data_IF_622622674727
#
_entry.id   IF_622622674727
#
_cell.length_a   1.000
_cell.length_b   1.000
_cell.length_c   1.000
_cell.angle_alpha   90.00
_cell.angle_beta   90.00
_cell.angle_gamma   90.00
#
_symmetry.space_group_name_H-M   'P 1'
#
loop_
_entity.id
_entity.type
_entity.pdbx_description
1 polymer ?
#
# COMPACT_ATOMS: atom_id res chain seq x y z
N UNK A 1 -12.36 15.41 1.95
CA UNK A 1 -12.17 14.20 3.09
C UNK A 1 -11.17 15.31 3.94
N UNK A 2 -12.11 14.53 5.54
CA UNK A 2 -10.85 14.57 6.79
C UNK A 2 -10.14 13.51 6.81
N UNK A 3 -8.57 13.65 6.61
CA UNK A 3 -7.97 12.66 7.01
C UNK A 3 -7.32 12.97 8.42
N UNK A 4 -6.94 11.54 9.16
CA UNK A 4 -6.46 11.46 10.26
C UNK A 4 -5.10 12.43 10.54
N UNK A 5 -4.51 12.30 9.17
CA UNK A 5 -3.38 13.21 8.88
C UNK A 5 -3.32 13.72 8.06
N UNK A 6 -2.31 15.01 8.01
CA UNK A 6 -2.00 15.24 6.07
C UNK A 6 -1.26 14.30 5.23
N UNK A 7 -1.75 13.72 4.38
CA UNK A 7 -0.88 12.88 3.16
C UNK A 7 0.06 13.27 2.93
N UNK A 8 0.39 14.74 2.90
CA UNK A 8 1.91 15.19 2.56
C UNK A 8 3.08 15.31 4.30
N UNK A 9 1.89 14.87 4.92
CA UNK A 9 2.89 15.32 6.61
C UNK A 9 3.75 13.84 6.55
N UNK A 10 4.42 14.03 7.53
CA UNK A 10 5.25 12.85 8.05
C UNK A 10 4.88 12.00 8.30
N UNK A 11 3.35 11.41 8.54
CA UNK A 11 3.06 10.26 8.82
C UNK A 11 2.77 9.95 7.40
N UNK A 12 2.81 11.05 6.26
CA UNK A 12 2.26 10.29 4.88
C UNK A 12 3.01 10.43 4.09
N UNK A 13 3.25 11.20 2.89
CA UNK A 13 4.19 11.03 1.89
C UNK A 13 5.43 11.99 2.08
N UNK A 14 5.51 12.52 3.41
CA UNK A 14 6.61 13.12 3.88
C UNK A 14 7.39 14.36 2.42
N UNK A 15 6.01 14.72 2.46
CA UNK A 15 6.18 16.31 0.88
C UNK A 15 6.42 15.28 -0.13
N UNK A 16 5.94 14.27 -0.71
CA UNK A 16 5.99 13.47 -1.44
C UNK A 16 7.45 12.86 -1.92
N UNK A 17 8.36 12.49 -1.16
CA UNK A 17 9.35 11.21 -1.11
C UNK A 17 8.91 9.87 -0.82
N UNK A 18 7.32 9.53 -0.69
CA UNK A 18 7.47 8.50 -0.17
C UNK A 18 5.38 8.41 -0.62
N UNK A 19 5.39 7.41 -1.49
CA UNK A 19 4.21 7.30 -1.77
C UNK A 19 3.88 5.46 -1.35
N UNK A 20 2.38 5.34 -1.89
CA UNK A 20 1.97 3.98 -1.98
C UNK A 20 2.67 2.81 -0.83
N UNK A 21 3.12 1.79 -1.47
CA UNK A 21 4.03 1.02 -0.98
C UNK A 21 5.17 1.33 0.10
N UNK A 22 5.62 2.69 0.02
CA UNK A 22 6.64 2.94 0.88
C UNK A 22 6.09 3.64 2.48
N UNK A 23 4.62 4.21 1.96
CA UNK A 23 3.87 4.76 3.24
C UNK A 23 3.20 3.45 3.89
N UNK A 24 2.62 2.71 3.24
CA UNK A 24 2.16 1.28 3.92
C UNK A 24 2.62 1.23 4.32
N UNK A 25 4.30 0.59 4.34
CA UNK A 25 5.50 -0.25 4.64
C UNK A 25 6.10 0.28 6.34
N UNK A 26 5.65 1.66 6.65
CA UNK A 26 5.87 2.82 7.83
C UNK A 26 5.18 2.19 8.57
N UNK A 27 3.59 1.85 8.25
CA UNK A 27 2.80 1.53 9.26
C UNK A 27 3.26 -0.18 10.02
N UNK A 28 4.16 -0.82 9.50
CA UNK A 28 4.64 -1.96 10.28
C UNK A 28 5.97 -2.29 10.58
N UNK A 29 6.46 -2.51 11.55
CA UNK A 29 7.57 -3.20 11.93
C UNK A 29 7.96 -4.44 11.37
N UNK A 30 8.93 -5.14 10.90
CA UNK A 30 9.23 -6.42 10.40
C UNK A 30 9.20 -7.26 11.34
N UNK A 31 10.11 -7.31 12.60
CA UNK A 31 10.73 -7.83 13.33
C UNK A 31 9.46 -7.97 14.51
N UNK A 32 8.31 -7.47 14.43
CA UNK A 32 7.36 -7.24 15.73
C UNK A 32 6.05 -7.36 15.53
N UNK A 33 5.59 -6.89 13.76
CA UNK A 33 4.50 -7.50 13.63
C UNK A 33 3.90 -8.62 12.83
N UNK A 34 4.83 -9.26 12.57
CA UNK A 34 4.59 -10.35 11.48
C UNK A 34 4.38 -11.79 12.22
N UNK A 35 3.52 -12.53 12.28
CA UNK A 35 2.64 -12.41 10.79
C UNK A 35 1.76 -11.39 11.32
N UNK A 36 1.14 -10.87 10.18
CA UNK A 36 0.11 -9.55 10.46
C UNK A 36 -1.27 -10.08 10.11
N UNK A 37 -2.08 -9.87 10.94
CA UNK A 37 -3.51 -10.01 10.48
C UNK A 37 -4.11 -8.58 9.05
N UNK A 38 -4.71 -8.90 8.58
CA UNK A 38 -5.23 -8.09 7.21
C UNK A 38 -6.26 -7.05 8.40
N UNK A 39 -7.15 -8.07 8.94
CA UNK A 39 -8.74 -7.22 9.11
C UNK A 39 -8.51 -6.51 10.64
N UNK A 40 -7.02 -6.56 11.84
CA UNK A 40 -6.50 -6.38 12.55
C UNK A 40 -6.18 -4.65 12.02
N UNK A 41 -4.86 -5.35 10.98
CA UNK A 41 -4.20 -3.95 10.14
C UNK A 41 -5.09 -2.79 9.57
N UNK A 42 -6.28 -3.22 9.38
CA UNK A 42 -6.93 -2.23 8.29
C UNK A 42 -8.36 -1.11 9.43
N UNK A 43 -8.61 -2.45 10.39
CA UNK A 43 -9.15 -1.71 11.85
C UNK A 43 -8.32 -0.29 12.35
N UNK A 44 -7.09 -1.16 12.28
CA UNK A 44 -6.13 0.12 12.91
C UNK A 44 -5.40 1.41 11.82
N UNK A 45 -5.52 1.18 10.93
CA UNK A 45 -4.98 2.36 9.81
C UNK A 45 -5.87 2.14 8.90
N UNK A 46 -7.32 1.76 8.43
CA UNK A 46 -8.15 2.01 7.35
C UNK A 46 -8.43 3.45 6.95
N UNK A 47 -8.50 4.26 7.99
CA UNK A 47 -9.00 5.38 7.26
C UNK A 47 -8.15 6.62 7.02
N UNK A 48 -6.73 5.69 7.37
CA UNK A 48 -5.28 6.33 7.31
C UNK A 48 -4.93 7.00 5.26
N UNK A 49 -4.46 8.04 5.41
CA UNK A 49 -4.39 8.39 3.61
C UNK A 49 -3.17 7.94 3.53
N UNK A 50 -3.23 7.32 2.16
CA UNK A 50 -2.29 6.55 1.23
C UNK A 50 -2.17 7.61 0.08
N UNK A 51 -0.91 8.19 -0.12
CA UNK A 51 -0.97 9.05 -1.35
C UNK A 51 -0.11 8.30 -2.31
N UNK A 52 -1.06 7.86 -3.59
CA UNK A 52 -0.55 6.98 -4.70
C UNK A 52 0.23 7.45 -5.89
N UNK A 53 -0.09 8.69 -6.34
CA UNK A 53 0.98 9.83 -6.85
C UNK A 53 0.70 11.15 -6.29
N UNK A 54 0.98 12.41 -7.36
CA UNK A 54 0.85 13.31 -7.77
C UNK A 54 -0.45 14.06 -7.41
N UNK A 55 -1.91 13.06 -7.66
CA UNK A 55 -2.89 13.60 -7.85
C UNK A 55 -3.79 13.03 -7.10
N UNK A 56 -3.21 11.65 -6.56
CA UNK A 56 -4.39 10.89 -5.99
C UNK A 56 -3.69 10.27 -4.80
N UNK A 57 -4.94 10.12 -3.51
CA UNK A 57 -4.76 9.84 -2.30
C UNK A 57 -5.97 9.20 -2.20
N UNK A 58 -6.26 7.88 -1.69
CA UNK A 58 -7.11 7.33 -1.23
C UNK A 58 -6.98 6.84 0.44
N UNK A 59 -7.92 5.91 0.98
CA UNK A 59 -7.92 5.59 1.97
C UNK A 59 -7.30 4.02 2.22
N UNK A 60 -6.27 3.75 3.42
CA UNK A 60 -5.72 2.11 3.12
C UNK A 60 -6.61 1.23 2.94
N UNK A 61 -7.77 0.93 3.97
CA UNK A 61 -8.64 0.36 3.58
C UNK A 61 -9.35 0.21 2.07
N UNK A 62 -9.83 1.08 1.08
CA UNK A 62 -9.72 1.11 -0.44
C UNK A 62 -8.87 0.13 -0.94
N UNK A 63 -7.70 0.37 -0.62
CA UNK A 63 -6.60 -0.67 -1.45
C UNK A 63 -6.75 -2.29 -0.61
N UNK A 64 -6.97 -2.50 0.64
CA UNK A 64 -7.14 -3.68 1.18
C UNK A 64 -8.08 -4.13 0.82
N UNK A 65 -9.80 -3.86 0.38
CA UNK A 65 -10.66 -4.07 -0.40
C UNK A 65 -10.17 -4.95 -1.38
N UNK A 66 -9.01 -4.93 -2.23
CA UNK A 66 -8.33 -5.78 -3.21
C UNK A 66 -7.11 -6.78 -2.78
N UNK A 67 -7.11 -6.67 -1.27
CA UNK A 67 -6.02 -7.93 -1.15
C UNK A 67 -6.64 -9.28 -0.64
N UNK A 68 -6.48 -10.28 -1.23
CA UNK A 68 -6.83 -11.40 -1.20
C UNK A 68 -6.63 -12.21 0.24
N UNK A 69 -5.18 -12.13 0.64
CA UNK A 69 -4.88 -13.22 1.52
C UNK A 69 -5.51 -12.18 3.42
N UNK A 70 -5.80 -13.16 4.00
CA UNK A 70 -6.26 -12.44 5.76
C UNK A 70 -4.96 -12.21 6.38
N UNK A 71 -3.81 -13.08 6.30
CA UNK A 71 -2.70 -13.22 7.02
C UNK A 71 -1.62 -13.14 6.18
N UNK A 72 -0.24 -12.20 6.61
CA UNK A 72 0.53 -12.13 6.16
C UNK A 72 2.06 -12.72 6.84
N UNK A 73 2.52 -13.75 6.78
CA UNK A 73 3.56 -13.99 7.30
C UNK A 73 5.48 -13.19 7.40
N UNK A 74 5.05 -12.39 5.92
CA UNK A 74 6.13 -11.45 6.26
C UNK A 74 5.80 -10.08 4.93
N UNK A 75 6.83 -9.53 5.83
CA UNK A 75 6.58 -7.81 5.11
C UNK A 75 7.01 -7.90 3.60
N UNK A 76 7.64 -9.59 2.98
CA UNK A 76 7.84 -9.60 1.78
C UNK A 76 5.95 -9.97 1.02
N UNK A 77 5.51 -10.97 2.05
CA UNK A 77 4.14 -11.63 1.46
C UNK A 77 3.45 -10.22 1.46
N UNK A 78 3.42 -9.33 2.48
CA UNK A 78 2.44 -8.60 2.65
C UNK A 78 2.80 -7.32 1.11
N UNK A 79 4.01 -7.01 0.57
CA UNK A 79 4.40 -6.25 -0.03
C UNK A 79 3.59 -6.88 -1.95
N UNK A 80 4.23 -8.27 -1.74
CA UNK A 80 3.50 -8.64 -3.23
C UNK A 80 1.65 -8.82 -3.00
N UNK A 81 1.02 -8.90 -1.95
CA UNK A 81 -0.20 -9.21 -2.01
C UNK A 81 -0.44 -7.25 -2.03
N UNK A 82 -0.67 -6.42 -1.76
CA UNK A 82 -0.83 -4.95 -1.95
C UNK A 82 -0.15 -4.60 -3.34
N UNK A 83 1.09 -5.13 -3.65
CA UNK A 83 1.32 -5.02 -5.40
C UNK A 83 -0.21 -5.58 -6.30
N UNK A 84 -0.59 -6.77 -5.73
CA UNK A 84 -1.21 -7.34 -6.78
C UNK A 84 -2.61 -7.02 -6.11
N UNK A 85 -3.18 -6.17 -5.48
CA UNK A 85 -4.23 -5.35 -4.91
C UNK A 85 -4.27 -3.95 -5.67
N UNK A 86 -3.40 -3.20 -6.02
CA UNK A 86 -2.97 -2.01 -6.61
C UNK A 86 -2.94 -2.03 -8.21
N UNK A 87 -3.07 -3.09 -8.50
CA UNK A 87 -3.03 -3.78 -9.89
C UNK A 87 -4.87 -4.12 -10.10
N UNK A 88 -5.37 -4.94 -9.56
CA UNK A 88 -6.35 -4.97 -9.42
C UNK A 88 -7.37 -4.10 -9.18
N UNK A 89 -7.21 -3.40 -8.28
CA UNK A 89 -7.79 -2.37 -8.00
C UNK A 89 -7.60 -1.02 -8.73
N UNK A 90 -7.17 -0.63 -10.15
CA UNK A 90 -6.38 0.23 -11.12
C UNK A 90 -5.90 1.44 -10.22
N UNK A 91 -5.33 1.43 -9.13
CA UNK A 91 -4.77 2.52 -8.45
C UNK A 91 -3.62 2.77 -8.96
N UNK A 92 -2.81 2.30 -9.51
CA UNK A 92 -1.66 2.61 -10.59
C UNK A 92 -1.86 3.21 -11.91
N UNK A 93 -1.78 4.30 -12.53
CA UNK A 93 -2.30 4.60 -13.74
C UNK A 93 -1.02 4.08 -14.67
N UNK A 94 -0.23 3.44 -14.62
CA UNK A 94 1.20 3.20 -15.77
C UNK A 94 0.64 1.19 -15.47
N UNK A 95 -0.23 0.76 -16.60
CA UNK A 95 0.28 -1.17 -16.49
C UNK A 95 1.15 -1.29 -17.62
N UNK A 96 2.53 -2.31 -17.54
CA UNK A 96 2.78 -2.52 -18.11
C UNK A 96 2.76 -3.36 -19.12
N UNK A 97 2.63 -2.98 -20.62
CA UNK A 97 1.95 -4.26 -21.50
C UNK A 97 3.19 -4.57 -22.32
N UNK A 98 3.01 -6.46 -22.62
CA UNK A 98 4.43 -6.95 -22.68
C UNK A 98 4.22 -8.61 -22.49
N UNK A 99 4.36 -9.23 -23.29
CA UNK A 99 4.92 -10.94 -23.18
C UNK A 99 5.38 -11.73 -21.69
N UNK A 100 6.09 -10.33 -21.31
CA UNK A 100 7.03 -10.48 -19.85
C UNK A 100 6.71 -9.17 -19.43
N UNK A 101 6.25 -8.76 -17.95
CA UNK A 101 6.23 -7.34 -18.10
C UNK A 101 7.28 -6.93 -16.41
N UNK A 102 7.36 -8.10 -15.98
CA UNK A 102 8.46 -8.46 -15.15
C UNK A 102 9.84 -9.09 -15.44
N UNK A 103 10.24 -9.01 -16.65
CA UNK A 103 11.55 -9.01 -17.00
C UNK A 103 11.72 -8.02 -17.55
N UNK A 104 12.87 -7.25 -16.89
CA UNK A 104 14.02 -5.86 -17.35
C UNK A 104 15.04 -6.42 -18.12
N UNK A 105 14.88 -7.13 -19.60
CA UNK A 105 16.76 -7.29 -19.84
C UNK A 105 17.72 -5.92 -19.68
N UNK A 106 18.55 -6.36 -18.90
CA UNK A 106 19.77 -5.14 -18.51
C UNK A 106 20.67 -5.03 -19.99
#
# INVERSE_FOLDING_TARGET
MDWPHDPDGEDGSEGGRKYDMAVIAKKVDEDEDFPLDRDEFVAEHGDEPIRINHRRVVALADIFEHVEPDEFETIVDMHKAVGDAMRSGDFWEYHPKGANPEHNPA
#
